data_IF_745399006064
#
_entry.id   IF_745399006064
#
_cell.length_a   1.000
_cell.length_b   1.000
_cell.length_c   1.000
_cell.angle_alpha   90.00
_cell.angle_beta   90.00
_cell.angle_gamma   90.00
#
_symmetry.space_group_name_H-M   'P 1'
#
loop_
_entity.id
_entity.type
_entity.pdbx_description
1 polymer ?
#
# COMPACT_ATOMS: atom_id res chain seq x y z
N UNK A 1 8.08 9.72 -5.79
CA UNK A 1 7.37 9.17 -4.96
C UNK A 1 6.29 8.56 -5.39
N UNK A 2 5.80 7.51 -5.83
CA UNK A 2 4.64 6.44 -6.12
C UNK A 2 3.54 6.88 -5.42
N UNK A 3 2.40 7.45 -5.17
CA UNK A 3 1.28 7.83 -4.41
C UNK A 3 0.50 5.80 -4.71
N UNK A 4 0.06 5.36 -3.79
CA UNK A 4 -0.74 4.13 -3.84
C UNK A 4 -1.55 4.20 -3.21
N UNK A 5 -2.09 5.24 -2.79
CA UNK A 5 -3.38 5.31 -1.67
C UNK A 5 -4.69 5.31 -2.57
N UNK A 6 -4.41 5.07 -3.80
CA UNK A 6 -6.00 4.76 -4.84
C UNK A 6 -5.86 3.22 -4.38
N UNK A 7 -5.22 2.33 -3.90
CA UNK A 7 -5.27 1.16 -3.50
C UNK A 7 -6.43 1.28 -2.25
N UNK A 8 -6.78 2.07 -1.57
CA UNK A 8 -8.13 2.00 -0.77
C UNK A 8 -9.54 2.61 -0.91
N UNK A 9 -9.14 2.85 -2.59
CA UNK A 9 -10.30 3.57 -3.41
C UNK A 9 -11.20 2.29 -3.65
N UNK A 10 -12.21 3.45 -4.80
CA UNK A 10 -13.19 2.17 -5.77
C UNK A 10 -12.28 1.68 -6.57
N UNK A 11 -11.17 2.28 -7.48
CA UNK A 11 -10.43 1.94 -8.40
C UNK A 11 -9.18 0.60 -7.91
N UNK A 12 -9.20 0.78 -6.71
CA UNK A 12 -7.97 -0.21 -5.83
C UNK A 12 -8.09 -1.71 -7.27
N UNK A 13 -8.74 -2.14 -8.02
CA UNK A 13 -8.69 -3.76 -8.40
C UNK A 13 -7.85 -3.34 -9.43
N UNK A 14 -7.80 -2.32 -10.15
CA UNK A 14 -7.42 -1.76 -11.55
C UNK A 14 -6.23 -1.36 -11.67
N UNK A 15 -6.02 -0.77 -10.50
CA UNK A 15 -4.72 -0.27 -10.33
C UNK A 15 -3.59 -1.54 -9.56
N UNK A 16 -4.50 -2.55 -8.91
CA UNK A 16 -3.59 -4.18 -8.33
C UNK A 16 -3.83 -5.20 -9.55
N UNK A 17 -4.36 -5.09 -10.62
CA UNK A 17 -3.89 -6.03 -11.81
C UNK A 17 -3.44 -5.28 -12.62
N UNK A 18 -2.90 -3.90 -12.68
CA UNK A 18 -1.31 -3.02 -13.06
C UNK A 18 0.00 -3.59 -12.44
N UNK A 19 -0.59 -3.04 -11.49
CA UNK A 19 0.86 -3.69 -10.60
C UNK A 19 1.20 -5.44 -10.74
N UNK A 20 0.16 -5.59 -10.55
CA UNK A 20 0.70 -7.29 -10.21
C UNK A 20 1.30 -7.76 -11.96
N UNK A 21 1.29 -7.20 -12.86
CA UNK A 21 1.27 -7.60 -14.23
C UNK A 21 2.86 -6.62 -14.00
N UNK A 22 3.46 -5.56 -13.76
CA UNK A 22 4.41 -4.99 -13.47
C UNK A 22 5.30 -5.59 -12.67
N UNK A 23 4.60 -6.09 -11.36
CA UNK A 23 5.61 -7.07 -10.57
C UNK A 23 5.82 -8.47 -10.57
N UNK A 24 5.11 -9.06 -11.22
CA UNK A 24 4.76 -10.49 -11.66
C UNK A 24 4.10 -11.01 -10.35
N UNK A 25 3.30 -10.56 -9.61
CA UNK A 25 2.52 -10.92 -8.79
C UNK A 25 0.58 -11.22 -8.52
N UNK A 26 -0.02 -12.03 -8.44
CA UNK A 26 -0.89 -11.88 -8.36
C UNK A 26 -1.78 -10.44 -7.57
N UNK A 27 -2.72 -10.08 -7.97
CA UNK A 27 -3.69 -8.75 -7.63
C UNK A 27 -4.11 -8.96 -6.26
N UNK A 28 -4.46 -10.27 -5.82
CA UNK A 28 -4.97 -10.23 -4.45
C UNK A 28 -3.35 -9.99 -3.34
N UNK A 29 -2.58 -10.46 -3.69
CA UNK A 29 -0.84 -9.90 -3.06
C UNK A 29 -1.08 -8.59 -3.02
N UNK A 30 -1.25 -7.84 -4.25
CA UNK A 30 -1.03 -6.59 -4.37
C UNK A 30 -2.00 -5.80 -2.99
N UNK A 31 -3.54 -5.86 -3.13
CA UNK A 31 -4.11 -6.12 -2.61
C UNK A 31 -4.02 -6.01 -0.85
N UNK A 32 -4.06 -7.40 -0.38
CA UNK A 32 -4.07 -7.62 0.74
C UNK A 32 -2.84 -7.11 1.25
N UNK A 33 -1.33 -6.73 0.25
CA UNK A 33 0.05 -6.56 1.00
C UNK A 33 0.40 -5.04 0.76
N UNK A 34 -0.75 -3.96 0.60
CA UNK A 34 -1.02 -2.86 0.94
C UNK A 34 -1.88 -2.67 1.94
N UNK A 35 -2.72 -3.39 2.26
CA UNK A 35 -3.52 -2.95 3.74
C UNK A 35 -2.77 -3.70 4.83
N UNK A 36 -1.74 -4.82 4.80
CA UNK A 36 -0.63 -5.02 5.59
C UNK A 36 0.36 -3.97 5.80
N UNK A 37 0.85 -3.53 5.05
CA UNK A 37 1.75 -2.32 5.02
C UNK A 37 0.73 -0.90 5.44
N UNK A 38 -0.28 -0.97 5.33
CA UNK A 38 -0.96 0.40 6.08
C UNK A 38 -1.24 0.09 7.40
N UNK A 39 -1.84 -1.41 7.64
CA UNK A 39 -2.07 -1.90 9.23
C UNK A 39 -0.51 -1.84 10.04
N UNK A 40 0.48 -2.20 9.10
CA UNK A 40 1.84 -1.99 10.32
C UNK A 40 2.62 -0.62 10.87
N UNK A 41 1.86 0.08 9.27
CA UNK A 41 2.55 1.44 9.87
C UNK A 41 1.25 2.63 10.94
N UNK A 42 0.17 2.10 10.85
CA UNK A 42 -1.36 2.86 11.55
C UNK A 42 -1.36 2.18 12.71
N UNK A 43 -1.20 0.84 13.04
CA UNK A 43 -1.64 -0.21 13.62
C UNK A 43 -1.16 -0.10 15.09
N UNK A 44 -0.14 0.39 15.50
CA UNK A 44 0.89 0.98 16.28
C UNK A 44 0.30 2.13 17.37
N UNK A 45 0.93 2.42 18.89
CA UNK A 45 0.39 3.40 19.50
C UNK A 45 0.45 4.89 18.75
N UNK A 46 0.76 4.98 17.68
CA UNK A 46 0.26 6.10 16.65
C UNK A 46 -0.88 6.05 15.55
N UNK A 47 -1.77 4.83 16.19
CA UNK A 47 -3.42 4.76 16.00
C UNK A 47 -4.33 5.62 15.83
N UNK A 48 -3.74 7.18 16.13
CA UNK A 48 -4.88 8.25 15.91
C UNK A 48 -5.76 8.38 15.16
N UNK A 49 -6.68 8.56 15.36
CA UNK A 49 -7.97 8.61 14.05
C UNK A 49 -7.55 9.74 13.08
N UNK A 50 -7.28 9.71 11.96
CA UNK A 50 -6.68 10.65 10.95
C UNK A 50 -4.95 10.38 10.36
N UNK A 51 -4.51 9.23 11.10
CA UNK A 51 -3.25 8.97 10.83
C UNK A 51 -3.18 8.76 9.21
N UNK A 52 -3.83 8.43 8.44
CA UNK A 52 -3.80 8.43 6.98
C UNK A 52 -4.00 9.99 6.18
N UNK A 53 -4.42 10.85 6.72
CA UNK A 53 -4.49 12.25 6.37
C UNK A 53 -3.02 13.00 6.79
N UNK A 54 -1.82 12.39 7.53
CA UNK A 54 -0.54 12.83 7.69
C UNK A 54 0.04 12.30 6.39
N UNK A 55 0.52 13.73 5.63
CA UNK A 55 1.42 13.53 4.40
C UNK A 55 2.72 12.65 4.72
N UNK A 56 3.65 12.91 6.20
CA UNK A 56 4.42 11.81 6.56
C UNK A 56 4.35 10.33 6.43
N UNK A 57 2.85 9.74 7.23
CA UNK A 57 2.48 8.84 7.51
C UNK A 57 2.20 8.26 5.86
N UNK A 58 1.87 8.81 4.95
CA UNK A 58 1.48 8.45 3.17
C UNK A 58 2.48 8.22 3.16
N UNK A 59 3.75 8.92 3.14
CA UNK A 59 5.25 8.93 2.44
C UNK A 59 5.91 7.23 3.25
N UNK A 60 5.71 7.19 4.24
CA UNK A 60 6.11 5.65 5.26
C UNK A 60 5.08 4.60 4.54
N UNK A 61 3.94 5.04 3.75
CA UNK A 61 3.32 3.63 3.76
C UNK A 61 4.03 3.17 2.19
N UNK A 62 4.04 4.69 1.09
CA UNK A 62 4.63 4.46 -0.14
C UNK A 62 5.95 3.74 -0.08
N UNK A 63 6.52 4.25 0.87
CA UNK A 63 7.95 3.24 0.70
C UNK A 63 7.92 2.28 1.06
N UNK A 64 7.42 1.70 2.29
CA UNK A 64 7.35 0.31 2.75
C UNK A 64 6.81 -0.77 1.43
N UNK A 65 5.55 0.02 1.15
CA UNK A 65 4.93 -1.14 -0.43
C UNK A 65 5.31 -0.90 -1.20
N UNK A 66 6.10 -0.17 -1.70
CA UNK A 66 7.59 -0.01 -2.70
C UNK A 66 8.43 -1.22 -2.60
N UNK A 67 8.80 -1.09 -1.51
CA UNK A 67 9.73 -2.39 -1.10
C UNK A 67 8.76 -3.97 -0.87
N UNK A 68 7.99 -3.54 -0.49
CA UNK A 68 6.97 -4.93 -0.58
C UNK A 68 7.07 -5.24 -2.21
N UNK A 69 6.61 -4.52 -3.40
CA UNK A 69 6.52 -4.54 -4.55
C UNK A 69 7.80 -5.29 -5.29
N UNK A 70 8.84 -5.16 -4.89
CA UNK A 70 10.45 -5.09 -5.11
C UNK A 70 10.78 -5.85 -4.59
N UNK A 71 10.10 -7.06 -3.78
CA UNK A 71 11.03 -8.26 -2.90
C UNK A 71 10.56 -9.21 -4.11
N UNK A 72 11.45 -10.09 -4.44
CA UNK A 72 11.60 -10.91 -5.51
C UNK A 72 10.67 -12.20 -4.63
N UNK A 73 9.11 -12.45 -4.76
CA UNK A 73 8.45 -13.55 -4.30
C UNK A 73 8.86 -15.02 -5.21
#
# INVERSE_FOLDING_TARGET
MTDYSALLGPDRYDIAVRLSTQYHLDPSQVLFGYLQVVSEVTGGDHATKGALDDPKVMAVINEQFEHFLKRRH
#
